data_IF_961685846063
#
_entry.id   IF_961685846063
#
_cell.length_a   1.000
_cell.length_b   1.000
_cell.length_c   1.000
_cell.angle_alpha   90.00
_cell.angle_beta   90.00
_cell.angle_gamma   90.00
#
_symmetry.space_group_name_H-M   'P 1'
#
loop_
_entity.id
_entity.type
_entity.pdbx_description
1 polymer ?
#
# COMPACT_ATOMS: atom_id res chain seq x y z
N UNK A 1 -12.34 6.02 -32.18
CA UNK A 1 -11.98 4.86 -30.97
C UNK A 1 -10.62 5.29 -30.14
N UNK A 2 -10.98 5.88 -29.00
CA UNK A 2 -10.02 6.63 -28.25
C UNK A 2 -9.55 5.74 -26.86
N UNK A 3 -8.37 5.29 -26.71
CA UNK A 3 -8.06 4.76 -25.66
C UNK A 3 -8.70 3.94 -24.49
N UNK A 4 -8.82 2.81 -24.94
CA UNK A 4 -9.29 2.01 -24.21
C UNK A 4 -8.27 1.15 -23.38
N UNK A 5 -6.81 1.77 -23.18
CA UNK A 5 -5.99 1.26 -22.20
C UNK A 5 -5.98 1.40 -21.10
N UNK A 6 -5.68 0.29 -19.95
CA UNK A 6 -5.10 0.38 -18.86
C UNK A 6 -3.84 0.71 -18.71
N UNK A 7 -3.76 1.88 -17.97
CA UNK A 7 -2.21 2.01 -17.67
C UNK A 7 -1.68 2.80 -16.54
N UNK A 8 -0.45 1.99 -15.86
CA UNK A 8 0.01 2.16 -14.70
C UNK A 8 1.25 2.30 -14.56
N UNK A 9 1.78 3.99 -14.07
CA UNK A 9 3.43 3.79 -13.73
C UNK A 9 3.56 4.52 -12.48
N UNK A 10 4.62 3.40 -11.74
CA UNK A 10 4.97 3.72 -10.19
C UNK A 10 6.08 3.73 -10.06
N UNK A 11 6.79 5.43 -9.27
CA UNK A 11 8.23 5.29 -9.62
C UNK A 11 8.53 6.19 -7.87
N UNK A 12 9.60 6.74 -8.07
CA UNK A 12 9.89 7.37 -6.98
C UNK A 12 10.48 8.43 -7.68
N UNK A 13 10.56 9.69 -6.91
CA UNK A 13 11.56 11.08 -7.16
C UNK A 13 12.36 11.34 -5.70
N UNK A 14 13.89 11.29 -6.55
CA UNK A 14 15.03 11.10 -5.10
C UNK A 14 14.67 12.53 -4.23
N UNK A 15 14.36 13.51 -4.97
CA UNK A 15 14.08 14.87 -3.89
C UNK A 15 13.06 14.87 -3.33
N UNK A 16 11.82 13.73 -3.17
CA UNK A 16 10.98 13.28 -2.97
C UNK A 16 10.86 12.21 -1.84
N UNK A 17 12.04 12.09 -0.88
CA UNK A 17 12.59 10.70 -0.21
C UNK A 17 11.26 10.13 0.47
N UNK A 18 11.30 8.91 0.63
CA UNK A 18 10.10 8.43 1.47
C UNK A 18 8.46 8.50 0.85
N UNK A 19 8.59 9.01 -0.19
CA UNK A 19 7.41 9.09 -0.91
C UNK A 19 7.03 7.87 -2.18
N UNK A 20 6.56 7.02 -2.58
CA UNK A 20 6.60 6.44 -3.78
C UNK A 20 5.24 6.95 -4.59
N UNK A 21 5.10 7.12 -5.52
CA UNK A 21 4.02 8.26 -6.84
C UNK A 21 3.52 6.77 -7.83
N UNK A 22 2.34 7.24 -7.76
CA UNK A 22 1.73 5.85 -8.82
C UNK A 22 0.61 7.19 -9.62
N UNK A 23 1.08 6.70 -10.74
CA UNK A 23 -0.63 7.48 -11.73
C UNK A 23 -1.06 6.14 -12.32
N UNK A 24 -2.25 5.95 -12.36
CA UNK A 24 -2.97 4.82 -13.56
C UNK A 24 -4.17 5.35 -13.89
N UNK A 25 -4.43 4.13 -14.73
CA UNK A 25 -6.13 4.50 -14.95
C UNK A 25 -6.55 2.47 -15.07
N UNK A 26 -7.60 2.55 -14.73
CA UNK A 26 -7.83 1.02 -14.52
C UNK A 26 -9.16 0.51 -14.57
N UNK A 27 -9.64 -0.34 -15.61
CA UNK A 27 -11.27 -0.88 -16.11
C UNK A 27 -11.47 -1.69 -15.59
N UNK A 28 -10.90 -2.73 -15.74
CA UNK A 28 -10.95 -4.48 -15.58
C UNK A 28 -9.84 -4.53 -14.21
N UNK A 29 -9.36 -4.23 -13.62
CA UNK A 29 -8.48 -4.40 -12.62
C UNK A 29 -9.00 -4.51 -11.30
N UNK A 30 -8.47 -5.69 -10.61
CA UNK A 30 -8.79 -5.74 -9.57
C UNK A 30 -7.85 -6.40 -8.50
N UNK A 31 -7.42 -5.09 -7.56
CA UNK A 31 -7.06 -5.71 -6.37
C UNK A 31 -7.30 -6.44 -5.59
N UNK A 32 -6.75 -7.56 -5.37
CA UNK A 32 -6.81 -8.57 -4.60
C UNK A 32 -6.75 -8.09 -2.62
N UNK A 33 -6.92 -8.52 -2.28
CA UNK A 33 -6.66 -8.20 -0.46
C UNK A 33 -5.42 -8.17 -0.09
N UNK A 34 -4.51 -6.96 -0.02
CA UNK A 34 -3.61 -6.65 -0.03
C UNK A 34 -3.15 -5.36 1.49
N UNK A 35 -1.75 -5.31 1.73
CA UNK A 35 -1.44 -4.28 2.57
C UNK A 35 -0.61 -3.06 2.23
N UNK A 36 -0.26 -2.07 2.62
CA UNK A 36 0.75 -1.30 2.27
C UNK A 36 1.77 -0.86 3.58
N UNK A 37 3.12 -0.58 3.53
CA UNK A 37 3.84 -0.24 4.61
C UNK A 37 3.70 1.24 5.01
N UNK A 38 3.35 2.20 3.44
CA UNK A 38 3.05 3.77 3.47
C UNK A 38 1.63 3.82 3.42
N UNK A 39 0.96 4.56 3.64
CA UNK A 39 0.38 5.63 3.80
C UNK A 39 -0.15 5.33 2.40
N UNK A 40 -1.20 5.21 2.28
CA UNK A 40 -2.18 5.40 0.97
C UNK A 40 -3.15 6.42 0.33
N UNK A 41 -2.79 7.59 -0.50
CA UNK A 41 -3.01 9.01 -0.24
C UNK A 41 -3.46 9.36 -2.02
N UNK A 42 -4.87 8.11 -2.45
CA UNK A 42 -5.16 8.53 -3.41
C UNK A 42 -6.23 9.55 -4.30
N UNK A 43 -6.10 10.37 -4.92
CA UNK A 43 -6.96 11.17 -5.47
C UNK A 43 -7.45 11.06 -6.85
N UNK A 44 -8.91 10.67 -6.54
CA UNK A 44 -9.52 10.14 -8.29
C UNK A 44 -10.12 11.28 -8.87
N UNK A 45 -9.50 11.47 -10.01
CA UNK A 45 -9.53 12.48 -10.75
C UNK A 45 -10.75 12.11 -11.30
N UNK A 46 -11.35 10.79 -11.99
CA UNK A 46 -12.19 10.58 -13.29
C UNK A 46 -12.65 9.22 -12.37
N UNK A 47 -13.99 8.59 -12.89
CA UNK A 47 -14.65 7.46 -12.34
C UNK A 47 -15.00 7.01 -10.78
N UNK A 48 -14.73 6.01 -10.44
CA UNK A 48 -14.92 5.49 -8.74
C UNK A 48 -14.44 4.34 -8.63
N UNK A 49 -13.79 4.80 -7.82
CA UNK A 49 -12.88 3.29 -6.81
C UNK A 49 -13.58 2.15 -6.04
N UNK A 50 -14.00 1.38 -6.01
CA UNK A 50 -14.50 0.73 -4.47
C UNK A 50 -13.49 -0.47 -3.89
N UNK A 51 -13.38 -0.50 -3.01
CA UNK A 51 -12.52 -0.84 -2.01
C UNK A 51 -13.20 -1.14 -0.70
N UNK A 52 -12.97 -2.39 -0.19
CA UNK A 52 -13.13 -2.73 0.56
C UNK A 52 -12.34 -2.33 2.05
N UNK A 53 -12.50 -1.91 3.12
CA UNK A 53 -11.99 -1.47 3.93
C UNK A 53 -12.82 -1.56 5.37
N UNK A 54 -11.95 -1.75 6.23
CA UNK A 54 -12.63 -2.62 7.99
C UNK A 54 -13.87 -3.16 7.93
N UNK A 55 -14.47 -4.32 6.95
CA UNK A 55 -15.28 -5.06 7.20
C UNK A 55 -15.96 -4.32 5.74
N UNK A 56 -16.22 -2.87 5.62
CA UNK A 56 -17.41 -2.55 4.45
C UNK A 56 -16.96 -2.45 2.85
N UNK A 57 -17.63 -2.37 1.83
CA UNK A 57 -16.97 -1.49 0.99
C UNK A 57 -17.46 0.15 1.27
N UNK A 58 -16.54 0.38 0.65
CA UNK A 58 -16.54 2.25 0.32
C UNK A 58 -16.10 2.78 -1.27
N UNK A 59 -16.72 3.80 -1.07
CA UNK A 59 -16.22 4.16 -2.85
C UNK A 59 -15.36 5.33 -2.73
N UNK A 60 -14.92 5.69 -3.80
CA UNK A 60 -14.64 7.63 -4.09
C UNK A 60 -14.48 7.76 -5.61
N UNK A 61 -15.46 8.52 -5.23
CA UNK A 61 -15.52 8.89 -6.94
C UNK A 61 -14.83 10.52 -7.17
N UNK A 62 -14.63 10.70 -8.40
CA UNK A 62 -13.99 12.00 -9.07
C UNK A 62 -14.47 12.95 -7.82
N UNK A 63 -12.90 13.57 -8.15
CA UNK A 63 -12.63 15.05 -6.72
C UNK A 63 -13.07 14.15 -4.87
N UNK A 64 -12.78 13.01 -4.92
CA UNK A 64 -12.58 12.48 -3.55
C UNK A 64 -11.30 11.73 -2.91
N UNK A 65 -10.79 11.79 -2.00
CA UNK A 65 -9.48 10.89 -2.34
C UNK A 65 -10.00 9.71 -1.01
N UNK A 66 -9.16 8.34 -1.57
CA UNK A 66 -9.58 7.10 -1.30
C UNK A 66 -8.00 7.57 -0.56
N UNK A 67 -8.30 7.05 1.40
CA UNK A 67 -7.05 7.45 2.56
C UNK A 67 -6.77 5.14 3.19
N UNK A 68 -5.86 5.20 2.79
CA UNK A 68 -5.60 4.14 3.70
C UNK A 68 -4.34 4.30 4.61
N UNK A 69 -4.69 4.10 5.69
CA UNK A 69 -3.42 3.67 6.82
C UNK A 69 -2.40 2.60 6.26
N UNK A 70 -1.39 2.60 7.07
CA UNK A 70 0.20 1.32 6.96
C UNK A 70 -0.87 -0.04 7.79
N UNK A 71 -0.31 -0.60 7.00
CA UNK A 71 -1.17 -2.21 7.52
C UNK A 71 -2.04 -2.64 7.68
N UNK A 72 -3.09 -1.53 6.89
CA UNK A 72 -4.46 -1.31 6.85
C UNK A 72 -4.75 -2.73 5.38
N UNK A 73 -5.65 -3.59 5.90
CA UNK A 73 -6.03 -4.53 4.31
C UNK A 73 -7.25 -3.86 3.75
N UNK A 74 -6.91 -4.28 2.83
CA UNK A 74 -7.82 -3.64 1.92
C UNK A 74 -7.96 -4.00 0.04
N UNK A 75 -9.24 -3.96 -0.65
CA UNK A 75 -8.68 -4.34 -2.14
C UNK A 75 -9.09 -2.81 -2.79
N UNK A 76 -9.31 -3.14 -4.17
CA UNK A 76 -9.44 -1.97 -4.96
C UNK A 76 -10.10 -2.47 -6.54
N UNK A 77 -11.11 -2.35 -6.90
CA UNK A 77 -12.10 -2.30 -8.47
C UNK A 77 -12.73 -0.82 -8.28
N UNK A 78 -12.94 -1.55 -10.30
CA UNK A 78 -13.66 -0.19 -10.98
C UNK A 78 -15.72 -0.30 -9.56
N UNK A 79 -16.17 0.98 -9.93
CA UNK A 79 -16.90 1.21 -9.45
C UNK A 79 -18.47 1.07 -10.69
N UNK A 80 -17.84 1.63 -11.57
CA UNK A 80 -18.38 1.82 -12.41
C UNK A 80 -17.72 1.71 -13.76
N UNK A 81 -18.65 0.97 -15.07
CA UNK A 81 -17.67 0.63 -16.44
C UNK A 81 -16.76 1.27 -17.05
N UNK A 82 -16.47 2.26 -17.34
CA UNK A 82 -15.65 3.16 -17.40
C UNK A 82 -14.01 3.07 -16.31
N UNK A 83 -13.96 2.46 -15.50
CA UNK A 83 -13.13 2.21 -15.01
C UNK A 83 -13.31 3.29 -13.41
N UNK A 84 -11.57 4.17 -13.16
CA UNK A 84 -11.23 4.87 -12.42
C UNK A 84 -9.96 5.44 -13.16
N UNK A 85 -9.29 6.57 -12.71
CA UNK A 85 -8.22 7.69 -13.22
C UNK A 85 -8.05 8.00 -11.96
N UNK A 86 -6.64 7.87 -11.49
CA UNK A 86 -5.97 8.71 -10.11
C UNK A 86 -4.89 8.49 -9.95
N UNK A 87 -4.35 9.44 -9.11
CA UNK A 87 -2.70 9.56 -8.71
C UNK A 87 -3.21 9.73 -7.48
N UNK A 88 -1.88 8.62 -6.68
CA UNK A 88 -1.73 8.47 -5.96
C UNK A 88 -0.01 9.09 -5.19
N UNK A 89 -0.09 9.44 -3.76
CA UNK A 89 1.50 9.78 -3.38
C UNK A 89 1.23 8.42 -1.68
N UNK A 90 2.03 8.02 -1.69
CA UNK A 90 2.23 6.80 -0.49
C UNK A 90 3.73 7.19 0.30
N UNK A 91 3.45 8.16 1.10
CA UNK A 91 4.58 8.86 2.09
C UNK A 91 4.03 7.97 3.52
N UNK A 92 5.79 7.69 3.50
CA UNK A 92 5.62 6.58 4.75
C UNK A 92 5.88 7.68 6.12
N UNK A 93 5.64 6.07 6.89
CA UNK A 93 4.61 6.44 8.18
C UNK A 93 5.72 7.55 8.69
N UNK A 94 7.01 7.45 8.56
CA UNK A 94 8.40 8.47 9.31
C UNK A 94 7.15 10.27 8.56
N UNK A 95 7.67 10.00 7.25
CA UNK A 95 7.38 11.71 6.64
C UNK A 95 5.80 11.97 7.32
N UNK A 96 5.01 11.61 7.14
CA UNK A 96 3.67 11.66 7.92
C UNK A 96 3.70 12.16 9.10
N UNK A 97 4.16 11.22 10.08
CA UNK A 97 4.43 11.75 11.74
C UNK A 97 5.49 13.05 11.36
N UNK A 98 6.27 13.31 11.02
CA UNK A 98 7.30 14.47 10.52
C UNK A 98 6.21 15.42 10.44
N UNK A 99 5.53 15.40 9.52
CA UNK A 99 4.68 16.77 9.20
C UNK A 99 3.62 16.78 9.96
N UNK A 100 2.90 15.79 10.63
CA UNK A 100 1.65 15.85 12.14
C UNK A 100 2.72 16.68 13.27
N UNK A 101 4.14 15.87 13.55
CA UNK A 101 4.12 16.40 15.39
C UNK A 101 4.44 18.32 14.40
N UNK A 102 4.90 18.80 13.03
CA UNK A 102 4.87 20.97 13.11
C UNK A 102 3.50 21.00 13.03
N UNK A 103 2.54 20.36 12.84
CA UNK A 103 1.34 20.91 12.01
C UNK A 103 0.52 21.07 12.53
N UNK A 104 0.33 19.70 13.66
CA UNK A 104 -0.95 19.20 14.07
C UNK A 104 -0.79 18.89 15.75
N UNK A 105 -2.08 18.83 16.68
CA UNK A 105 -1.62 18.66 17.99
C UNK A 105 -2.20 16.86 18.35
N UNK A 106 -2.28 16.34 17.20
CA UNK A 106 -2.02 14.59 17.38
C UNK A 106 -1.35 14.15 18.41
N UNK A 107 -1.61 13.16 19.52
CA UNK A 107 -1.12 12.56 20.19
C UNK A 107 -1.04 11.19 19.59
N UNK A 108 0.57 10.35 19.82
CA UNK A 108 0.35 9.43 19.50
C UNK A 108 1.20 8.94 17.81
N UNK A 109 0.77 7.78 17.04
CA UNK A 109 0.79 7.48 15.90
C UNK A 109 -0.27 8.00 15.10
N UNK A 110 -0.12 9.01 14.05
CA UNK A 110 -1.00 10.25 13.27
C UNK A 110 -1.71 9.06 12.16
N UNK A 111 -2.88 9.35 11.89
CA UNK A 111 -3.39 8.61 10.49
C UNK A 111 -5.01 8.99 10.49
N UNK A 112 -5.49 8.47 9.60
CA UNK A 112 -6.69 8.83 8.72
C UNK A 112 -7.78 8.06 9.80
N UNK A 113 -9.03 8.80 9.84
CA UNK A 113 -9.82 8.73 10.56
C UNK A 113 -10.76 7.94 9.18
N UNK A 114 -11.38 8.35 8.71
CA UNK A 114 -12.16 7.84 7.27
C UNK A 114 -11.20 7.84 6.50
N UNK A 115 -11.81 6.63 5.31
CA UNK A 115 -11.30 6.15 4.37
C UNK A 115 -11.45 6.97 3.11
N UNK A 116 -12.40 7.84 3.15
CA UNK A 116 -12.52 8.72 2.21
C UNK A 116 -13.22 9.70 2.48
N UNK A 117 -12.32 10.99 1.85
CA UNK A 117 -12.49 12.34 2.21
C UNK A 117 -12.86 13.04 0.98
N UNK A 118 -14.06 14.00 0.66
CA UNK A 118 -14.64 14.73 -0.15
C UNK A 118 -13.78 15.91 -0.19
N UNK A 119 -12.73 16.04 -0.38
CA UNK A 119 -11.63 17.40 -0.73
C UNK A 119 -11.53 17.53 -2.06
N UNK A 120 -12.05 18.30 -3.08
CA UNK A 120 -11.67 18.66 -4.36
C UNK A 120 -9.82 19.41 -4.26
N UNK A 121 -10.12 20.16 -3.70
CA UNK A 121 -8.81 20.78 -3.18
C UNK A 121 -7.52 20.45 -3.10
N UNK A 122 -7.64 19.26 -2.04
CA UNK A 122 -6.39 18.07 -1.56
C UNK A 122 -6.20 16.86 -2.78
N UNK A 123 -7.43 16.73 -3.71
CA UNK A 123 -7.36 16.22 -5.09
C UNK A 123 -6.43 16.77 -5.85
N UNK A 124 -6.38 18.22 -6.19
CA UNK A 124 -5.95 19.21 -6.77
C UNK A 124 -4.49 19.00 -6.77
N UNK A 125 -4.23 19.11 -5.25
CA UNK A 125 -3.03 19.29 -4.57
C UNK A 125 -2.21 18.05 -5.13
N UNK A 126 -2.41 16.92 -4.70
CA UNK A 126 -2.05 15.52 -4.91
C UNK A 126 -1.50 15.25 -6.55
N UNK A 127 -2.47 15.93 -7.29
CA UNK A 127 -2.26 15.92 -8.89
C UNK A 127 -1.21 17.03 -9.21
N UNK A 128 -0.90 17.98 -8.72
CA UNK A 128 0.17 18.93 -8.70
C UNK A 128 1.70 18.41 -7.94
N UNK A 129 1.46 17.71 -7.26
CA UNK A 129 2.46 16.77 -6.42
C UNK A 129 3.50 16.25 -7.20
N UNK A 130 2.49 15.24 -8.45
CA UNK A 130 2.87 13.83 -9.21
C UNK A 130 3.48 14.99 -10.39
N UNK A 131 2.78 16.34 -11.21
CA UNK A 131 3.18 16.63 -12.03
C UNK A 131 4.66 17.58 -11.51
N UNK A 132 4.50 17.92 -10.61
CA UNK A 132 6.04 18.95 -10.13
C UNK A 132 7.31 17.84 -10.01
N UNK A 133 6.63 16.20 -9.48
CA UNK A 133 7.62 15.39 -9.91
C UNK A 133 8.41 14.87 -11.14
N UNK A 134 7.04 14.82 -12.33
CA UNK A 134 7.37 14.89 -13.30
C UNK A 134 7.92 15.45 -14.13
N UNK A 135 7.99 16.92 -13.46
CA UNK A 135 8.71 18.40 -13.84
C UNK A 135 10.20 18.63 -13.40
N UNK A 136 10.39 17.87 -12.36
CA UNK A 136 11.51 17.92 -11.60
C UNK A 136 12.18 18.91 -10.92
N UNK A 137 10.53 19.52 -10.24
CA UNK A 137 10.43 21.02 -9.28
C UNK A 137 10.23 20.02 -7.84
N UNK A 138 11.57 19.85 -7.79
CA UNK A 138 11.99 19.60 -6.22
C UNK A 138 11.59 20.50 -5.04
N UNK A 139 11.13 21.12 -5.08
CA UNK A 139 10.40 22.39 -4.20
C UNK A 139 9.08 22.30 -4.23
N UNK A 140 8.46 22.44 -5.61
CA UNK A 140 7.15 22.20 -5.62
C UNK A 140 6.75 20.99 -5.18
N UNK A 141 7.34 20.07 -5.31
CA UNK A 141 6.83 18.52 -4.79
C UNK A 141 6.80 18.23 -3.18
N UNK A 142 7.87 18.88 -2.69
CA UNK A 142 7.88 19.02 -1.19
C UNK A 142 6.83 19.41 -0.42
N UNK A 143 6.85 21.17 -1.05
CA UNK A 143 5.53 22.05 -0.50
C UNK A 143 4.69 21.39 -0.79
N UNK A 144 4.06 21.20 -2.06
CA UNK A 144 2.58 20.36 -2.43
C UNK A 144 2.48 20.02 -1.39
N UNK A 145 3.16 18.41 -1.15
CA UNK A 145 2.95 17.19 -0.28
C UNK A 145 2.88 17.55 1.04
N UNK A 146 3.64 18.33 1.56
CA UNK A 146 3.37 18.51 3.06
C UNK A 146 2.04 19.64 3.21
N UNK A 147 1.66 20.71 2.60
CA UNK A 147 0.17 21.33 2.61
C UNK A 147 -0.92 20.10 1.98
N UNK A 148 -0.84 18.98 1.15
CA UNK A 148 -1.51 17.98 1.22
C UNK A 148 -1.89 17.65 2.34
N UNK A 149 -0.98 16.55 2.78
CA UNK A 149 -0.95 16.03 3.79
C UNK A 149 -1.22 16.80 5.43
N UNK A 150 -0.93 18.17 5.43
CA UNK A 150 -1.53 19.02 6.71
C UNK A 150 -2.66 19.06 6.53
N UNK A 151 -3.17 19.22 5.60
CA UNK A 151 -4.73 19.53 5.71
C UNK A 151 -5.72 18.47 5.69
N UNK A 152 -5.22 16.56 5.22
CA UNK A 152 -5.71 15.73 5.40
C UNK A 152 -5.54 15.63 6.97
N UNK A 153 -4.47 15.52 7.25
CA UNK A 153 -4.48 15.70 9.08
C UNK A 153 -5.19 16.68 9.74
N UNK A 154 -5.54 17.76 8.91
CA UNK A 154 -6.71 18.68 10.46
C UNK A 154 -7.56 18.27 9.81
N UNK A 155 -8.27 17.70 8.58
CA UNK A 155 -9.63 17.61 8.25
C UNK A 155 -9.95 16.09 8.92
N UNK A 156 -9.29 14.84 9.11
CA UNK A 156 -9.26 13.51 8.85
C UNK A 156 -8.53 12.86 9.89
N UNK A 157 -7.33 13.98 10.46
CA UNK A 157 -6.29 13.16 11.36
C UNK A 157 -6.96 12.97 12.43
N UNK A 158 -6.30 11.61 13.03
CA UNK A 158 -6.45 10.97 14.29
C UNK A 158 -5.33 10.05 14.80
N UNK A 159 -5.01 9.54 15.99
CA UNK A 159 -4.49 8.54 17.10
C UNK A 159 -4.84 7.43 15.75
N UNK A 160 -3.78 6.79 15.49
CA UNK A 160 -4.28 5.37 14.65
C UNK A 160 -4.24 4.41 16.37
N UNK A 161 -5.19 3.39 16.05
CA UNK A 161 -5.38 2.67 17.00
C UNK A 161 -3.83 1.75 17.51
N UNK A 162 -3.13 1.77 18.57
CA UNK A 162 -2.33 1.38 18.71
C UNK A 162 -3.14 -0.51 18.87
N UNK A 163 -2.36 -1.43 18.02
CA UNK A 163 -2.99 -2.76 17.90
C UNK A 163 -1.92 -3.62 19.30
N UNK A 164 -2.54 -3.28 20.44
CA UNK A 164 -2.28 -3.76 21.56
C UNK A 164 -2.59 -5.33 21.73
N UNK A 165 -1.31 -5.71 21.50
CA UNK A 165 -0.79 -7.41 21.86
C UNK A 165 -1.09 -8.00 23.37
N UNK A 166 -2.49 -7.77 23.52
CA UNK A 166 -3.05 -7.38 24.86
C UNK A 166 -3.67 -9.24 25.34
N UNK A 167 -4.28 -9.54 24.48
CA UNK A 167 -4.77 -10.82 24.26
C UNK A 167 -4.13 -11.59 24.09
N UNK A 168 -4.23 -13.29 24.71
CA UNK A 168 -3.32 -14.24 23.86
C UNK A 168 -3.29 -14.72 22.57
N UNK A 169 -4.69 -14.75 21.99
CA UNK A 169 -4.90 -14.58 20.35
C UNK A 169 -4.30 -13.72 19.93
N UNK A 170 -3.63 -12.11 19.99
CA UNK A 170 -3.01 -11.29 19.61
C UNK A 170 -1.34 -11.60 19.71
N UNK A 171 -0.98 -12.18 20.85
CA UNK A 171 0.35 -12.32 21.12
C UNK A 171 0.80 -14.20 20.50
N UNK A 172 -0.77 -15.08 19.93
CA UNK A 172 -0.52 -15.74 19.10
C UNK A 172 0.08 -15.42 17.75
N UNK A 173 -0.90 -14.53 17.00
CA UNK A 173 -1.20 -14.17 16.14
C UNK A 173 -0.04 -13.32 15.77
N UNK A 174 0.96 -12.37 16.70
CA UNK A 174 1.87 -11.43 16.60
C UNK A 174 3.61 -12.77 16.35
N UNK A 175 3.66 -14.23 17.29
CA UNK A 175 4.43 -14.85 17.16
C UNK A 175 4.18 -15.58 15.74
N UNK A 176 3.41 -15.94 14.86
CA UNK A 176 2.97 -16.49 13.90
C UNK A 176 3.61 -15.50 12.48
N UNK A 177 3.05 -14.78 12.97
CA UNK A 177 3.39 -13.40 12.00
C UNK A 177 5.54 -13.54 11.91
N UNK A 178 6.15 -13.55 12.81
CA UNK A 178 7.01 -13.62 13.06
C UNK A 178 7.79 -14.90 12.47
N UNK A 179 7.54 -16.19 12.79
CA UNK A 179 7.52 -17.26 12.11
C UNK A 179 7.27 -17.34 10.61
N UNK A 180 6.35 -16.90 10.21
CA UNK A 180 6.19 -16.64 8.83
C UNK A 180 6.88 -16.01 7.80
N UNK A 181 7.44 -14.50 8.72
CA UNK A 181 8.52 -13.50 7.90
C UNK A 181 9.85 -14.35 7.92
N UNK A 182 10.40 -15.25 9.08
CA UNK A 182 11.46 -15.30 9.10
C UNK A 182 11.69 -16.81 7.92
N UNK A 183 10.93 -17.19 8.20
CA UNK A 183 10.29 -19.05 7.27
C UNK A 183 9.57 -18.67 6.09
N UNK A 184 9.80 -17.49 5.20
CA UNK A 184 8.64 -16.72 4.19
C UNK A 184 9.31 -17.57 2.97
N UNK A 185 10.69 -18.18 3.15
CA UNK A 185 11.02 -19.23 1.61
C UNK A 185 10.03 -20.35 1.96
N UNK A 186 9.97 -20.98 2.95
CA UNK A 186 9.74 -22.18 2.81
C UNK A 186 8.95 -21.69 4.57
N UNK A 187 7.67 -21.56 4.12
CA UNK A 187 6.97 -21.47 5.57
C UNK A 187 6.46 -23.08 6.36
N UNK A 188 5.77 -23.19 8.02
CA UNK A 188 5.67 -24.23 8.21
C UNK A 188 4.60 -24.88 7.52
N UNK A 189 3.56 -25.85 7.60
CA UNK A 189 1.70 -25.93 7.15
C UNK A 189 1.63 -25.22 8.40
N UNK A 190 0.01 -25.04 8.07
CA UNK A 190 -1.02 -24.93 9.47
C UNK A 190 -0.86 -25.45 10.97
N UNK A 191 -0.66 -26.89 10.43
CA UNK A 191 -0.66 -28.17 11.49
C UNK A 191 0.18 -27.84 12.75
N UNK A 192 1.58 -27.15 11.64
CA UNK A 192 2.76 -27.35 12.29
C UNK A 192 3.22 -26.03 13.37
N UNK A 193 2.61 -24.87 12.78
CA UNK A 193 2.25 -23.70 13.00
C UNK A 193 2.06 -23.18 14.47
N UNK A 194 0.70 -24.48 14.22
CA UNK A 194 -0.06 -24.20 15.35
C UNK A 194 -0.04 -25.13 16.73
N UNK A 195 0.81 -25.95 16.09
CA UNK A 195 1.41 -27.02 17.29
C UNK A 195 2.61 -26.48 17.76
N UNK A 196 3.72 -25.83 16.99
CA UNK A 196 4.66 -24.88 17.39
C UNK A 196 4.31 -23.58 18.64
N UNK A 197 3.14 -23.05 18.25
CA UNK A 197 2.53 -21.96 19.37
C UNK A 197 1.42 -22.59 20.60
N UNK A 198 1.25 -23.97 20.32
CA UNK A 198 0.39 -24.35 21.76
C UNK A 198 -1.07 -23.85 21.65
N UNK A 199 -1.49 -23.87 19.86
CA UNK A 199 -2.53 -23.66 19.95
C UNK A 199 -3.32 -24.63 18.88
N UNK A 200 -4.86 -24.63 18.29
CA UNK A 200 -5.78 -24.89 17.35
C UNK A 200 -5.55 -24.50 16.06
N UNK A 201 -5.19 -24.71 14.78
CA UNK A 201 -5.79 -24.40 13.60
C UNK A 201 -6.41 -23.72 13.44
N UNK A 202 -7.64 -23.45 14.08
CA UNK A 202 -8.89 -22.59 13.66
C UNK A 202 -8.60 -21.60 14.77
N UNK A 203 -8.08 -22.01 15.98
CA UNK A 203 -7.91 -21.02 17.00
C UNK A 203 -6.93 -20.04 16.28
N UNK A 204 -6.01 -20.15 15.61
CA UNK A 204 -4.66 -20.00 15.01
C UNK A 204 -5.40 -18.52 13.72
N UNK A 205 -6.24 -18.88 13.13
CA UNK A 205 -6.82 -18.65 11.94
C UNK A 205 -7.38 -17.69 12.37
N UNK A 206 -8.60 -17.59 13.83
CA UNK A 206 -9.42 -16.61 14.13
C UNK A 206 -8.36 -15.53 14.12
N UNK A 207 -7.71 -15.56 15.52
CA UNK A 207 -6.44 -14.88 16.02
C UNK A 207 -6.12 -13.85 14.89
N UNK A 208 -5.35 -14.91 14.02
CA UNK A 208 -4.25 -14.04 13.15
C UNK A 208 -5.21 -13.31 12.19
N UNK A 209 -6.93 -13.35 12.04
CA UNK A 209 -7.23 -12.67 10.82
C UNK A 209 -8.13 -11.40 11.59
N UNK A 210 -8.11 -11.66 13.02
CA UNK A 210 -8.94 -10.79 14.05
C UNK A 210 -7.40 -9.28 14.50
N UNK A 211 -6.63 -10.09 14.19
CA UNK A 211 -5.53 -9.06 14.72
C UNK A 211 -4.88 -8.46 13.06
N UNK A 212 -4.61 -9.02 11.94
CA UNK A 212 -4.21 -8.42 10.80
C UNK A 212 -5.59 -8.41 9.48
N UNK A 213 -6.63 -9.06 9.81
CA UNK A 213 -7.61 -8.64 9.01
C UNK A 213 -7.91 -9.56 8.03
N UNK A 214 -6.96 -10.79 7.66
CA UNK A 214 -6.90 -11.53 6.70
C UNK A 214 -6.13 -13.01 7.15
N UNK A 215 -6.38 -14.05 6.57
CA UNK A 215 -5.82 -15.19 6.60
C UNK A 215 -4.03 -15.63 6.83
N UNK A 216 -3.25 -16.02 7.45
CA UNK A 216 -1.77 -16.30 7.44
C UNK A 216 -1.04 -16.64 6.04
N UNK A 217 -1.60 -17.37 5.58
CA UNK A 217 -1.42 -17.73 3.49
C UNK A 217 -1.70 -16.22 2.56
N UNK A 218 -2.77 -15.34 2.90
CA UNK A 218 -3.14 -14.53 2.17
C UNK A 218 -2.39 -13.23 2.69
N UNK A 219 -1.75 -13.12 4.15
CA UNK A 219 -1.20 -12.33 4.58
C UNK A 219 0.50 -12.66 4.63
N UNK A 220 1.27 -13.52 3.62
CA UNK A 220 2.34 -13.89 3.75
C UNK A 220 2.44 -14.00 2.19
N UNK A 221 1.48 -13.88 1.38
CA UNK A 221 1.33 -13.90 -0.13
C UNK A 221 2.22 -12.20 0.16
N UNK A 222 1.26 -11.71 0.71
CA UNK A 222 1.06 -9.81 0.83
C UNK A 222 2.71 -9.37 0.93
N UNK A 223 3.20 -9.91 2.06
CA UNK A 223 4.80 -10.29 2.45
C UNK A 223 5.53 -10.63 1.59
N UNK A 224 5.82 -11.51 1.24
CA UNK A 224 6.36 -12.00 -0.23
C UNK A 224 6.53 -10.53 -1.03
N UNK A 225 5.91 -10.28 -2.07
CA UNK A 225 5.25 -9.09 -2.76
C UNK A 225 6.32 -7.73 -1.84
N UNK A 226 6.16 -7.62 -0.77
CA UNK A 226 6.32 -6.07 -0.08
C UNK A 226 7.96 -6.90 0.13
N UNK A 227 8.38 -8.10 0.27
CA UNK A 227 9.81 -8.04 0.21
C UNK A 227 10.73 -8.48 -1.13
N UNK A 228 9.85 -8.44 -2.40
CA UNK A 228 10.22 -8.70 -3.77
C UNK A 228 10.31 -7.33 -3.91
N UNK A 229 9.59 -5.97 -3.65
CA UNK A 229 9.72 -4.60 -4.01
C UNK A 229 10.92 -4.32 -3.49
N UNK A 230 11.38 -4.59 -1.69
CA UNK A 230 12.63 -4.13 -1.71
C UNK A 230 13.92 -4.31 -2.33
N UNK A 231 14.05 -5.99 -2.63
CA UNK A 231 14.86 -6.35 -3.54
C UNK A 231 15.11 -6.03 -4.87
N UNK A 232 13.53 -5.41 -5.14
CA UNK A 232 13.76 -5.59 -7.37
C UNK A 232 14.45 -3.99 -6.83
N UNK A 233 13.99 -2.64 -6.08
CA UNK A 233 14.27 -1.51 -5.14
C UNK A 233 15.87 -1.51 -5.41
N UNK A 234 16.63 -2.66 -4.97
CA UNK A 234 17.83 -2.71 -4.43
C UNK A 234 18.63 -3.45 -5.47
N UNK A 235 17.87 -3.57 -6.86
CA UNK A 235 18.63 -4.27 -8.07
C UNK A 235 18.36 -5.54 -8.46
N UNK A 236 18.36 -6.13 -7.66
CA UNK A 236 18.06 -7.76 -7.72
C UNK A 236 17.11 -7.71 -8.82
N UNK A 237 17.30 -9.10 -9.84
CA UNK A 237 16.84 -9.39 -11.03
C UNK A 237 15.27 -10.09 -10.48
N UNK A 238 13.94 -10.00 -11.25
CA UNK A 238 13.01 -10.55 -10.99
C UNK A 238 12.76 -11.57 -11.00
N UNK A 239 13.86 -12.89 -11.67
CA UNK A 239 14.16 -14.33 -11.09
C UNK A 239 14.43 -14.54 -9.93
N UNK A 240 15.55 -14.18 -9.49
CA UNK A 240 16.05 -14.24 -8.24
C UNK A 240 15.23 -14.00 -7.45
N UNK A 241 14.60 -12.82 -7.44
CA UNK A 241 13.75 -11.97 -5.81
C UNK A 241 12.42 -13.10 -6.18
N UNK A 242 12.37 -13.81 -7.15
CA UNK A 242 11.18 -14.95 -7.22
C UNK A 242 11.43 -15.88 -6.08
N UNK A 243 12.41 -16.74 -5.98
CA UNK A 243 13.22 -17.55 -5.47
C UNK A 243 13.37 -17.15 -4.07
N UNK A 244 14.25 -15.98 -3.83
CA UNK A 244 14.20 -15.60 -1.96
C UNK A 244 13.48 -15.33 -1.81
N UNK A 245 11.93 -14.75 -2.12
CA UNK A 245 10.78 -14.36 -1.32
C UNK A 245 10.04 -15.99 -1.08
N UNK A 246 10.15 -17.10 -1.30
CA UNK A 246 9.57 -18.49 -2.01
C UNK A 246 8.81 -18.38 -2.35
N UNK A 247 8.76 -17.59 -3.90
CA UNK A 247 7.86 -18.13 -5.03
C UNK A 247 8.39 -19.22 -5.72
N UNK A 248 7.51 -20.08 -6.72
CA UNK A 248 8.25 -21.02 -7.29
C UNK A 248 8.79 -20.84 -8.16
N UNK A 249 8.78 -19.04 -9.54
CA UNK A 249 9.04 -18.92 -10.62
C UNK A 249 8.73 -17.62 -10.63
N UNK A 250 9.58 -17.00 -11.35
CA UNK A 250 9.19 -15.46 -12.01
C UNK A 250 7.79 -15.49 -12.34
N UNK A 251 6.90 -16.20 -13.07
CA UNK A 251 5.51 -15.96 -13.53
C UNK A 251 4.62 -15.85 -12.34
N UNK A 252 4.98 -16.91 -11.37
CA UNK A 252 4.53 -17.17 -10.02
C UNK A 252 4.42 -15.96 -9.40
N UNK A 253 5.69 -14.94 -9.28
CA UNK A 253 5.91 -13.42 -8.54
C UNK A 253 5.30 -12.17 -9.26
N UNK A 254 5.39 -12.60 -10.68
CA UNK A 254 4.62 -12.09 -11.84
C UNK A 254 2.98 -11.39 -11.79
N UNK A 255 2.92 -12.44 -11.52
CA UNK A 255 1.09 -12.87 -11.50
C UNK A 255 0.65 -12.11 -9.54
N UNK A 256 1.39 -12.46 -8.84
CA UNK A 256 0.91 -12.29 -7.70
C UNK A 256 1.27 -10.35 -7.10
N UNK A 257 2.50 -10.22 -7.66
CA UNK A 257 2.97 -8.54 -7.82
C UNK A 257 2.05 -7.80 -8.76
N UNK A 258 1.96 -8.03 -9.83
CA UNK A 258 1.10 -7.46 -10.87
C UNK A 258 -0.27 -7.41 -9.90
N UNK A 259 -1.08 -8.32 -9.47
CA UNK A 259 -2.34 -8.18 -8.42
C UNK A 259 -2.39 -7.58 -7.36
N UNK A 260 -1.15 -6.97 -6.69
CA UNK A 260 -1.42 -6.63 -5.01
C UNK A 260 -0.83 -4.98 -5.84
N UNK A 261 0.19 -4.69 -6.70
CA UNK A 261 0.99 -3.51 -6.87
C UNK A 261 1.12 -2.72 -8.05
N UNK A 262 -0.41 -3.78 -8.98
CA UNK A 262 -0.80 -3.06 -10.26
C UNK A 262 0.27 -2.82 -11.29
N UNK A 263 1.03 -2.87 -10.95
CA UNK A 263 2.13 -3.35 -12.16
C UNK A 263 3.03 -4.44 -12.06
N UNK A 264 4.08 -5.12 -13.44
CA UNK A 264 4.74 -5.84 -13.28
C UNK A 264 6.11 -5.59 -12.97
N UNK A 265 6.51 -6.88 -12.10
CA UNK A 265 7.66 -6.29 -11.30
C UNK A 265 9.13 -5.63 -11.95
N UNK A 266 9.00 -6.25 -13.61
CA UNK A 266 10.38 -5.79 -14.16
C UNK A 266 10.12 -4.00 -14.80
N UNK A 267 8.42 -3.92 -14.58
CA UNK A 267 8.38 -2.87 -14.94
C UNK A 267 8.66 -1.37 -13.69
N UNK A 268 8.14 -1.99 -12.83
CA UNK A 268 8.20 -1.49 -11.63
C UNK A 268 9.80 -1.40 -11.55
N UNK A 269 10.48 -1.86 -11.13
CA UNK A 269 12.05 -2.08 -11.55
C UNK A 269 12.89 -0.80 -12.34
N UNK A 270 12.65 -0.79 -13.58
CA UNK A 270 12.89 -0.29 -14.43
C UNK A 270 12.68 1.36 -14.28
N UNK A 271 11.20 1.64 -13.50
CA UNK A 271 11.04 3.14 -13.13
C UNK A 271 11.75 3.26 -11.69
N UNK A 272 12.20 2.22 -11.11
CA UNK A 272 13.20 2.83 -9.91
C UNK A 272 14.81 2.98 -10.32
N UNK A 273 15.10 2.10 -11.52
CA UNK A 273 16.69 2.41 -11.96
C UNK A 273 16.88 3.98 -12.53
N UNK A 274 15.81 4.40 -13.55
CA UNK A 274 15.54 5.59 -14.24
C UNK A 274 15.45 6.73 -13.30
N UNK A 275 15.60 6.52 -11.93
CA UNK A 275 15.93 7.51 -10.85
C UNK A 275 17.14 7.32 -10.18
N UNK A 276 17.85 6.49 -10.10
CA UNK A 276 19.08 6.22 -9.56
C UNK A 276 20.37 6.65 -10.43
N UNK A 277 20.24 6.72 -11.96
CA UNK A 277 20.82 6.91 -13.12
C UNK A 277 20.02 8.50 -13.63
N UNK A 278 20.85 9.54 -13.03
CA UNK A 278 20.39 10.21 -13.95
C UNK A 278 21.03 10.73 -15.08
N UNK A 279 21.29 10.70 -16.13
CA UNK A 279 21.87 11.22 -17.81
C UNK A 279 22.38 12.26 -17.47
#
# INVERSE_FOLDING_TARGET
MTGSAERARHWRYEELPGVDLLRARYIRKTFVRHTHENFVIAAIADGVEVFHHRGSDVSAGAGALALVNPDTPHTGRAGVPEGWRYGAVYPSPEVVAKIAAETTTIRGTPGFVSPVLDDPYTVRLVHQVLRAADEGNALAADTLLRVAVTRLLRLNGGPLPQRRTRTAGARIAARARAVLEERMAEPPTLERLATDLGTSPFALLRAFRDAYGMPPHTWLTDARVRRARLLLDAGTAPAEAAVVVGFTDQPHLNRHFTRIVGVPPGAYQRERKNVQDPG
#
